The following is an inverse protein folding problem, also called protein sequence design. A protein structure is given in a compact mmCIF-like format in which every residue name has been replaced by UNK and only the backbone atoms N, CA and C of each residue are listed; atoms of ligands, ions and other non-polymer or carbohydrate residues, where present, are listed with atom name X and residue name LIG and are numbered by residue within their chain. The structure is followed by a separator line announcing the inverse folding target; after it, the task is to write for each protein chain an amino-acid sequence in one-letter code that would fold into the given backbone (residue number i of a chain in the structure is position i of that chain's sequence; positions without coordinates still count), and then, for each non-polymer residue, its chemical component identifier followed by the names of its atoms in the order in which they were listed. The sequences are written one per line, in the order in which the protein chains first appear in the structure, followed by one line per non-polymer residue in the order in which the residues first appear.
data_IF_137796593325
#
_entry.id   IF_137796593325
#
_cell.length_a   1.000
_cell.length_b   1.000
_cell.length_c   1.000
_cell.angle_alpha   90.00
_cell.angle_beta   90.00
_cell.angle_gamma   90.00
#
_symmetry.space_group_name_H-M   'P 1'
#
loop_
_entity.id
_entity.type
_entity.pdbx_description
1 polymer ?
#
# COMPACT_ATOMS: atom_id res chain seq x y z
N UNK A 1 1.06 9.68 -70.52
CA UNK A 1 0.85 10.58 -68.93
C UNK A 1 -0.14 10.71 -67.86
N UNK A 2 0.51 10.51 -66.70
CA UNK A 2 -0.36 10.42 -65.52
C UNK A 2 0.45 9.64 -64.10
N UNK A 3 1.02 10.77 -63.62
CA UNK A 3 1.57 10.36 -62.04
C UNK A 3 0.83 10.47 -61.56
N UNK A 4 0.25 9.10 -60.78
CA UNK A 4 -0.01 9.09 -59.78
C UNK A 4 0.50 8.74 -58.51
N UNK A 5 0.63 10.06 -57.74
CA UNK A 5 1.57 10.03 -56.51
C UNK A 5 0.33 9.58 -55.49
N UNK A 6 0.74 8.05 -54.77
CA UNK A 6 0.44 7.45 -53.96
C UNK A 6 1.08 8.22 -52.47
N UNK A 7 0.26 9.04 -51.98
CA UNK A 7 0.59 9.84 -50.48
C UNK A 7 0.64 8.52 -49.66
N UNK A 8 1.47 8.23 -48.62
CA UNK A 8 1.81 7.45 -47.78
C UNK A 8 1.09 8.12 -46.10
N UNK A 9 0.14 7.35 -45.81
CA UNK A 9 -0.77 7.67 -44.64
C UNK A 9 -0.15 6.94 -43.58
N UNK A 10 0.83 7.52 -42.61
CA UNK A 10 1.18 6.54 -41.96
C UNK A 10 0.29 7.18 -40.30
N UNK A 11 -0.75 6.64 -40.03
CA UNK A 11 -1.29 6.93 -38.65
C UNK A 11 -0.94 6.07 -37.78
N UNK A 12 0.04 6.46 -36.85
CA UNK A 12 0.52 6.09 -35.56
C UNK A 12 -0.56 6.65 -34.48
N UNK A 13 -1.73 5.87 -34.04
CA UNK A 13 -2.33 6.13 -32.92
C UNK A 13 -1.96 5.79 -31.65
N UNK A 14 -0.22 6.14 -31.51
CA UNK A 14 -0.22 5.93 -30.35
C UNK A 14 -0.63 6.81 -28.74
N UNK A 15 -2.03 6.54 -28.73
CA UNK A 15 -3.19 6.82 -27.49
C UNK A 15 -2.12 6.29 -26.28
N UNK A 16 -1.31 6.77 -25.50
CA UNK A 16 -0.32 6.47 -24.71
C UNK A 16 -1.09 6.91 -23.52
N UNK A 17 -2.01 6.35 -23.28
CA UNK A 17 -2.55 6.21 -21.57
C UNK A 17 -1.37 5.90 -20.86
N UNK A 18 -0.30 7.03 -20.36
CA UNK A 18 0.81 7.02 -19.33
C UNK A 18 -0.04 6.84 -18.14
N UNK A 19 -0.37 5.31 -17.87
CA UNK A 19 -0.53 5.32 -16.35
C UNK A 19 0.85 5.19 -15.44
N UNK A 20 0.37 6.60 -14.28
CA UNK A 20 1.30 7.08 -13.56
C UNK A 20 2.28 5.56 -13.00
N UNK A 21 3.51 6.36 -12.27
CA UNK A 21 3.76 5.19 -11.54
C UNK A 21 2.64 4.35 -10.19
N UNK A 22 2.69 2.91 -10.49
CA UNK A 22 1.79 2.29 -9.93
C UNK A 22 2.31 2.09 -8.74
N UNK A 23 1.04 2.79 -7.90
CA UNK A 23 1.12 2.66 -5.94
C UNK A 23 -0.31 1.39 -5.31
N UNK A 24 0.89 0.45 -4.77
CA UNK A 24 0.36 -0.60 -4.79
C UNK A 24 -0.97 -0.47 -3.29
N UNK A 25 -0.56 1.03 -2.88
CA UNK A 25 -1.41 0.98 -1.71
C UNK A 25 -2.60 1.53 -1.90
N UNK A 26 -2.61 2.50 -3.25
CA UNK A 26 -3.79 3.12 -3.69
C UNK A 26 -4.53 2.29 -4.86
N UNK A 27 -3.87 1.22 -5.39
CA UNK A 27 -4.33 0.64 -6.68
C UNK A 27 -4.77 -0.53 -6.22
N UNK A 28 -4.73 -1.09 -5.08
CA UNK A 28 -5.20 -2.15 -4.49
C UNK A 28 -6.91 -2.27 -4.84
N UNK A 29 -7.98 -3.58 -5.16
CA UNK A 29 -9.03 -3.60 -5.39
C UNK A 29 -9.81 -3.49 -4.20
N UNK A 30 -10.86 -2.88 -3.96
CA UNK A 30 -11.93 -2.73 -3.29
C UNK A 30 -12.29 -4.36 -2.60
N UNK A 31 -12.25 -4.37 -1.50
CA UNK A 31 -12.32 -5.62 -0.34
C UNK A 31 -11.49 -6.49 0.11
N UNK A 32 -10.37 -5.86 -0.73
CA UNK A 32 -8.90 -7.07 -0.58
C UNK A 32 -8.50 -6.85 1.09
N UNK A 33 -7.77 -7.87 1.76
CA UNK A 33 -7.25 -8.06 2.90
C UNK A 33 -5.95 -8.03 3.38
N UNK A 34 -5.25 -7.63 3.41
CA UNK A 34 -3.77 -7.86 3.84
C UNK A 34 -3.87 -7.86 5.78
N UNK A 35 -2.48 -8.29 6.00
CA UNK A 35 -1.96 -8.67 7.41
C UNK A 35 -0.96 -7.74 7.08
N UNK A 36 -0.79 -6.58 7.73
CA UNK A 36 1.05 -6.09 8.04
C UNK A 36 1.27 -6.23 9.60
N UNK A 37 2.41 -6.06 9.65
CA UNK A 37 3.53 -6.57 11.30
C UNK A 37 3.93 -5.50 11.35
N UNK A 38 3.89 -4.86 12.65
CA UNK A 38 4.94 -4.27 13.18
C UNK A 38 6.25 -3.89 12.58
N UNK A 39 7.07 -3.08 12.12
CA UNK A 39 8.58 -3.93 11.56
C UNK A 39 9.53 -3.44 12.96
N UNK A 40 8.85 -2.55 14.01
CA UNK A 40 9.51 -2.73 15.34
C UNK A 40 8.48 -3.45 16.51
N UNK A 41 8.84 -3.92 17.58
CA UNK A 41 8.08 -4.19 18.79
C UNK A 41 7.33 -2.56 18.73
N UNK A 42 6.18 -2.30 19.63
CA UNK A 42 5.38 -1.59 19.52
C UNK A 42 5.20 -1.05 21.18
N UNK A 43 5.51 -0.26 21.52
CA UNK A 43 5.91 0.12 23.06
C UNK A 43 4.95 0.92 23.71
N UNK A 44 4.44 0.73 24.96
CA UNK A 44 3.50 1.19 25.51
C UNK A 44 2.88 2.93 25.15
N UNK A 45 4.09 3.82 24.73
CA UNK A 45 3.96 5.31 24.53
C UNK A 45 3.93 5.92 23.18
N UNK A 46 4.09 4.56 22.26
CA UNK A 46 4.29 4.53 20.73
C UNK A 46 2.83 5.05 20.02
N UNK A 47 2.16 5.90 19.32
CA UNK A 47 1.22 6.18 18.82
C UNK A 47 1.27 5.04 17.34
N UNK A 48 0.36 4.12 17.55
CA UNK A 48 -0.44 2.89 16.50
C UNK A 48 -0.51 3.70 15.28
N UNK A 49 -1.21 4.92 15.18
CA UNK A 49 -1.18 5.54 13.79
C UNK A 49 -0.26 5.73 12.89
N UNK A 50 1.35 5.82 13.69
CA UNK A 50 2.40 6.42 13.52
C UNK A 50 3.43 4.97 13.10
N UNK A 51 3.13 4.02 13.72
CA UNK A 51 3.79 2.94 13.54
C UNK A 51 4.18 2.68 12.06
N UNK A 52 5.48 2.19 12.04
CA UNK A 52 5.99 1.18 10.25
C UNK A 52 5.54 0.13 10.85
N UNK A 53 4.66 -0.61 10.04
CA UNK A 53 3.95 -1.95 9.46
C UNK A 53 4.33 -1.90 8.22
N UNK A 54 4.87 -3.24 7.87
CA UNK A 54 5.30 -4.60 6.71
C UNK A 54 3.82 -4.95 6.59
N UNK A 55 3.76 -4.85 5.14
CA UNK A 55 2.53 -5.07 4.37
C UNK A 55 2.91 -6.39 3.71
N UNK A 56 3.38 -7.76 3.48
CA UNK A 56 4.26 -8.02 2.62
C UNK A 56 3.07 -8.57 1.52
N UNK A 57 2.20 -8.69 1.34
CA UNK A 57 0.91 -8.93 -0.03
C UNK A 57 1.05 -7.86 -0.83
N UNK A 58 1.00 -6.51 -0.53
CA UNK A 58 1.59 -5.27 -1.01
C UNK A 58 2.80 -4.52 -1.22
N UNK A 59 4.06 -5.65 -0.76
CA UNK A 59 5.23 -5.23 -1.01
C UNK A 59 5.32 -3.89 -0.54
N UNK A 60 5.05 -3.65 0.90
CA UNK A 60 5.55 -2.07 0.76
C UNK A 60 5.74 -2.18 2.72
N UNK A 61 6.13 -0.63 2.88
CA UNK A 61 6.04 -0.48 4.52
C UNK A 61 5.04 0.54 4.45
N UNK A 62 4.66 1.16 5.58
CA UNK A 62 3.55 1.80 5.38
C UNK A 62 2.72 2.14 7.27
N UNK A 63 2.03 3.16 7.47
CA UNK A 63 1.72 3.56 8.76
C UNK A 63 0.00 3.23 8.25
N UNK A 64 -0.89 3.37 9.67
CA UNK A 64 -1.82 3.42 9.88
C UNK A 64 -2.36 4.43 9.19
N UNK A 65 -1.84 5.59 9.01
CA UNK A 65 -1.78 6.80 8.60
C UNK A 65 -2.42 6.70 7.35
N UNK A 66 -1.11 6.20 6.63
CA UNK A 66 -1.07 6.41 5.14
C UNK A 66 -2.06 4.90 4.78
N UNK A 67 -1.96 4.26 5.38
CA UNK A 67 -3.67 3.50 4.84
C UNK A 67 -4.57 3.61 5.34
N UNK A 68 -5.16 4.72 6.06
CA UNK A 68 -6.42 5.13 6.21
C UNK A 68 -6.56 6.14 4.53
N UNK A 69 -5.79 6.61 4.71
CA UNK A 69 -5.44 8.24 3.48
C UNK A 69 -5.49 7.69 1.85
N UNK A 70 -5.14 6.46 1.86
CA UNK A 70 -5.46 5.46 0.74
C UNK A 70 -6.86 4.33 0.56
N UNK A 71 -6.86 4.79 2.02
CA UNK A 71 -8.47 4.26 1.88
C UNK A 71 -8.79 2.75 2.31
N UNK A 72 -7.93 2.54 2.88
CA UNK A 72 -8.01 1.27 3.68
C UNK A 72 -8.95 1.28 5.04
N UNK A 73 -9.04 0.03 5.73
CA UNK A 73 -10.11 0.19 7.13
C UNK A 73 -9.29 -1.08 7.49
N UNK A 74 -8.82 -0.67 9.10
CA UNK A 74 -8.41 -1.59 10.04
C UNK A 74 -9.51 -2.47 10.81
N UNK A 75 -9.66 -3.83 10.14
CA UNK A 75 -10.40 -4.85 10.94
C UNK A 75 -10.18 -5.39 12.19
N UNK A 76 -8.78 -5.64 12.67
CA UNK A 76 -8.65 -6.00 13.81
C UNK A 76 -7.08 -5.81 14.61
N UNK A 77 -6.96 -6.13 15.41
CA UNK A 77 -5.63 -5.43 16.04
C UNK A 77 -4.93 -6.53 16.42
N UNK A 78 -4.16 -7.70 16.57
CA UNK A 78 -3.65 -8.94 17.35
C UNK A 78 -2.19 -7.98 17.79
N UNK A 79 -2.13 -8.39 19.19
CA UNK A 79 -0.94 -7.58 20.22
C UNK A 79 -0.30 -9.15 20.63
N UNK A 80 1.19 -9.87 20.57
CA UNK A 80 1.70 -10.76 21.00
C UNK A 80 1.73 -10.37 22.24
N UNK A 81 2.77 -11.01 23.03
CA UNK A 81 3.60 -11.31 24.21
C UNK A 81 3.91 -9.96 24.49
N UNK A 82 3.61 -9.39 25.79
CA UNK A 82 4.73 -8.15 26.33
C UNK A 82 6.05 -9.07 26.95
N UNK A 83 6.97 -7.88 26.16
CA UNK A 83 8.70 -8.05 26.32
C UNK A 83 8.82 -6.89 27.24
N UNK A 84 9.87 -6.94 28.18
CA UNK A 84 10.24 -6.13 28.50
C UNK A 84 12.03 -5.39 27.54
N UNK A 85 11.94 -4.10 26.75
CA UNK A 85 12.94 -4.15 26.06
C UNK A 85 13.05 -2.41 26.91
N UNK A 86 14.44 -2.22 27.31
CA UNK A 86 15.36 -1.14 27.24
C UNK A 86 13.96 -0.25 28.92
N UNK A 87 13.62 -1.02 29.49
CA UNK A 87 12.33 -0.95 31.08
C UNK A 87 11.31 -0.70 30.37
N UNK A 88 10.81 -0.73 29.33
CA UNK A 88 9.71 -0.15 28.57
C UNK A 88 9.01 -1.64 27.77
N UNK A 89 7.58 -1.67 28.29
CA UNK A 89 6.77 -2.88 27.53
C UNK A 89 6.79 -2.44 26.19
N UNK A 90 6.78 -3.66 25.33
CA UNK A 90 6.89 -3.61 24.18
C UNK A 90 6.23 -4.92 23.87
N UNK A 91 5.42 -4.55 22.41
CA UNK A 91 4.68 -6.16 22.13
C UNK A 91 4.84 -5.98 20.47
N UNK A 92 4.95 -7.58 19.91
CA UNK A 92 4.77 -7.44 18.45
C UNK A 92 3.32 -7.39 17.96
N UNK A 93 2.61 -6.51 16.98
CA UNK A 93 1.24 -6.47 16.63
C UNK A 93 1.86 -6.25 15.31
N UNK A 94 0.38 -7.49 15.16
CA UNK A 94 -0.45 -7.17 13.68
C UNK A 94 -1.41 -6.71 13.55
N UNK A 95 -1.66 -6.17 12.31
CA UNK A 95 -3.15 -5.34 11.78
C UNK A 95 -3.75 -6.30 10.77
N UNK A 96 -5.20 -6.44 10.73
CA UNK A 96 -5.57 -6.76 9.23
C UNK A 96 -6.56 -5.93 9.07
N UNK A 97 -6.01 -5.59 7.96
CA UNK A 97 -7.02 -4.17 7.48
C UNK A 97 -7.42 -4.85 5.72
N UNK A 98 -8.22 -3.94 5.13
CA UNK A 98 -9.00 -4.09 4.03
C UNK A 98 -9.14 -3.14 3.21
N UNK A 99 -8.85 -2.69 2.10
CA UNK A 99 -9.55 -1.72 0.91
C UNK A 99 -10.78 -1.82 0.81
N UNK A 100 -11.45 -0.50 1.64
CA UNK A 100 -12.80 -0.03 2.08
C UNK A 100 -13.32 1.25 0.25
N UNK A 101 -12.21 1.94 0.06
CA UNK A 101 -12.37 3.01 -0.81
C UNK A 101 -11.41 3.12 -1.87
#
# INVERSE_FOLDING_TARGET
MRKTLFILVLTAMATGCSNGPSDPLFDAPLGERTICTAVNPVQGNDSLSLVPFNCPDLEISTTLNELRDAGWRLESVQMGEDVKVNETLASEVSITVRKAY
#
